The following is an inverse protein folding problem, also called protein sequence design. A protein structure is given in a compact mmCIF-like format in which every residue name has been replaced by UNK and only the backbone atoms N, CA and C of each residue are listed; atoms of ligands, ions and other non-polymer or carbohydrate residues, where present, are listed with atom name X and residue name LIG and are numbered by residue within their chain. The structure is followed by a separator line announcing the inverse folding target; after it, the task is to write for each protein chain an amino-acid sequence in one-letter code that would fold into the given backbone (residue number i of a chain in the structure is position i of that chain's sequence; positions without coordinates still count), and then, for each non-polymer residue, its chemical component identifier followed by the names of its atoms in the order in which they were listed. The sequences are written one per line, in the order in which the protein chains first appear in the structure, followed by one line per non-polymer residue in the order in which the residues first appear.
data_IF_843609005695
#
_entry.id   IF_843609005695
#
_cell.length_a   1.000
_cell.length_b   1.000
_cell.length_c   1.000
_cell.angle_alpha   90.00
_cell.angle_beta   90.00
_cell.angle_gamma   90.00
#
_symmetry.space_group_name_H-M   'P 1'
#
loop_
_entity.id
_entity.type
_entity.pdbx_description
1 polymer ?
#
# COMPACT_ATOMS: atom_id res chain seq x y z
N UNK A 1 -17.48 8.51 -9.40
CA UNK A 1 -16.43 7.32 -8.98
C UNK A 1 -15.69 7.67 -7.83
N UNK A 2 -15.75 6.71 -6.56
CA UNK A 2 -15.81 7.02 -5.42
C UNK A 2 -13.63 7.13 -5.39
N UNK A 3 -13.38 7.55 -4.97
CA UNK A 3 -11.64 8.24 -4.69
C UNK A 3 -11.80 7.98 -2.98
N UNK A 4 -10.95 6.98 -2.75
CA UNK A 4 -9.76 6.36 -1.98
C UNK A 4 -9.00 7.51 -1.61
N UNK A 5 -9.05 8.58 -0.52
CA UNK A 5 -8.36 9.28 0.11
C UNK A 5 -6.88 8.38 1.17
N UNK A 6 -6.08 9.05 0.46
CA UNK A 6 -4.76 8.58 1.26
C UNK A 6 -3.95 9.47 2.05
N UNK A 7 -4.34 10.85 2.20
CA UNK A 7 -3.55 11.42 3.19
C UNK A 7 -4.47 11.15 4.85
N UNK A 8 -3.62 10.71 5.58
CA UNK A 8 -3.40 10.97 7.18
C UNK A 8 -3.06 11.93 7.88
N UNK A 9 -2.27 11.24 8.38
CA UNK A 9 -1.34 12.18 9.31
C UNK A 9 -0.46 12.77 8.33
N UNK A 10 -0.39 14.70 8.77
CA UNK A 10 0.82 15.73 8.15
C UNK A 10 1.92 15.46 8.24
N UNK A 11 2.58 14.62 8.60
CA UNK A 11 4.15 13.79 8.33
C UNK A 11 4.27 12.86 7.39
N UNK A 12 3.16 12.35 7.27
CA UNK A 12 3.36 11.42 5.74
C UNK A 12 3.05 11.64 4.70
N UNK A 13 3.88 12.58 3.74
CA UNK A 13 3.95 12.96 2.61
C UNK A 13 4.10 12.58 1.62
N UNK A 14 4.62 10.98 1.59
CA UNK A 14 3.91 9.75 0.68
C UNK A 14 2.30 9.99 0.17
N UNK A 15 1.53 9.89 1.06
CA UNK A 15 0.09 9.74 0.11
C UNK A 15 -0.19 10.80 0.17
N UNK A 16 0.07 11.91 0.27
CA UNK A 16 -0.18 12.88 0.09
C UNK A 16 0.32 13.63 -1.29
N UNK A 17 1.72 13.45 -1.85
CA UNK A 17 1.79 13.25 -3.17
C UNK A 17 1.14 12.59 -3.70
N UNK A 18 0.90 11.32 -3.71
CA UNK A 18 0.11 10.33 -4.57
C UNK A 18 -1.18 10.97 -4.73
N UNK A 19 -1.79 11.59 -3.72
CA UNK A 19 -3.16 12.05 -3.55
C UNK A 19 -3.35 13.20 -4.26
N UNK A 20 -2.48 13.85 -4.89
CA UNK A 20 -1.96 15.11 -5.83
C UNK A 20 -1.86 14.84 -7.05
N UNK A 21 -0.61 13.52 -7.42
CA UNK A 21 -0.04 13.85 -8.47
C UNK A 21 -0.54 12.39 -9.25
N UNK A 22 -1.35 11.50 -8.54
CA UNK A 22 -1.87 10.15 -9.55
C UNK A 22 -2.91 9.39 -8.09
N UNK A 23 -4.07 10.20 -8.15
CA UNK A 23 -5.45 10.06 -7.22
C UNK A 23 -5.70 8.72 -7.46
N UNK A 24 -5.84 7.75 -6.81
CA UNK A 24 -6.41 6.49 -6.28
C UNK A 24 -7.78 6.11 -6.30
N UNK A 25 -8.68 5.52 -6.98
CA UNK A 25 -10.57 5.48 -6.84
C UNK A 25 -10.50 3.93 -6.66
N UNK A 26 -11.79 3.70 -6.11
CA UNK A 26 -12.50 2.57 -5.95
C UNK A 26 -12.40 1.94 -7.81
N UNK A 27 -11.62 0.30 -7.79
CA UNK A 27 -12.18 0.21 -9.21
C UNK A 27 -10.70 0.66 -10.08
N UNK A 28 -10.16 1.52 -9.52
CA UNK A 28 -9.09 1.73 -10.30
C UNK A 28 -7.67 0.20 -10.49
N UNK A 29 -7.00 0.40 -11.74
CA UNK A 29 -5.66 -0.20 -12.14
C UNK A 29 -4.37 0.57 -12.08
N UNK A 30 -3.52 0.64 -11.01
CA UNK A 30 -2.67 1.47 -10.68
C UNK A 30 -1.18 0.47 -11.22
N UNK A 31 -0.22 0.79 -11.40
CA UNK A 31 1.01 -0.25 -11.68
C UNK A 31 1.90 1.09 -10.76
N UNK A 32 2.92 0.58 -10.04
CA UNK A 32 3.79 0.76 -9.43
C UNK A 32 5.06 0.82 -10.03
N UNK A 33 5.74 1.94 -11.02
CA UNK A 33 7.12 1.49 -11.69
C UNK A 33 8.65 2.01 -10.68
N UNK A 34 9.23 1.17 -10.26
CA UNK A 34 10.20 1.38 -8.80
C UNK A 34 11.42 0.44 -9.50
N UNK A 35 12.82 1.19 -9.94
CA UNK A 35 14.09 0.56 -9.71
C UNK A 35 14.50 -0.29 -8.50
N UNK A 36 15.15 -1.67 -8.42
CA UNK A 36 15.53 -1.80 -6.79
C UNK A 36 15.84 -1.01 -6.28
N UNK A 37 15.61 -1.43 -4.64
CA UNK A 37 16.08 -0.52 -3.95
C UNK A 37 15.26 0.66 -3.49
N UNK A 38 14.31 1.05 -4.06
CA UNK A 38 13.96 2.82 -4.46
C UNK A 38 12.58 2.44 -3.15
N UNK A 39 11.76 2.16 -2.40
CA UNK A 39 11.36 2.11 -1.56
C UNK A 39 9.90 1.84 -1.84
N UNK A 40 9.51 0.84 -2.83
CA UNK A 40 8.75 0.12 -3.73
C UNK A 40 7.65 -0.38 -2.12
N UNK A 41 8.17 -0.94 -1.26
CA UNK A 41 7.69 -1.23 -0.37
C UNK A 41 7.08 -0.51 0.74
N UNK A 42 8.28 0.35 0.71
CA UNK A 42 7.13 1.42 1.74
C UNK A 42 6.13 2.19 1.29
N UNK A 43 6.10 2.59 -0.45
CA UNK A 43 4.96 3.39 -0.74
C UNK A 43 3.92 2.09 -0.76
N UNK A 44 3.79 0.72 -0.89
CA UNK A 44 2.75 0.05 -0.41
C UNK A 44 2.86 -0.09 0.87
N UNK A 45 2.99 -0.24 1.75
CA UNK A 45 3.10 0.01 2.96
C UNK A 45 1.94 0.87 3.66
N UNK A 46 2.71 2.28 2.92
CA UNK A 46 2.03 3.74 3.07
C UNK A 46 0.38 3.68 2.66
N UNK A 47 0.51 3.15 1.76
CA UNK A 47 -1.09 3.53 0.62
C UNK A 47 -2.02 2.25 1.47
N UNK A 48 -1.45 1.17 1.95
CA UNK A 48 -2.27 0.01 2.74
C UNK A 48 -3.20 0.54 3.72
N UNK A 49 -1.88 1.15 4.81
CA UNK A 49 -2.39 1.79 5.84
C UNK A 49 -3.23 3.28 5.94
N UNK A 50 -3.06 3.76 5.11
CA UNK A 50 -4.20 4.92 4.52
C UNK A 50 -5.38 4.45 4.02
N UNK A 51 -5.76 3.16 3.27
CA UNK A 51 -6.58 2.34 3.42
C UNK A 51 -7.36 1.91 4.70
N UNK A 52 -6.39 1.32 5.23
CA UNK A 52 -7.59 1.04 6.32
C UNK A 52 -8.19 1.69 7.56
N UNK A 53 -6.97 3.28 7.49
CA UNK A 53 -7.74 4.07 8.38
C UNK A 53 -8.87 4.93 7.72
N UNK A 54 -8.98 5.33 6.39
CA UNK A 54 -9.89 5.96 5.39
C UNK A 54 -10.70 5.41 4.92
N UNK A 55 -10.78 4.25 4.40
CA UNK A 55 -11.53 3.24 3.92
C UNK A 55 -11.68 1.75 4.74
N UNK A 56 -12.27 1.82 6.00
CA UNK A 56 -11.97 0.47 6.53
C UNK A 56 -13.17 -0.43 5.78
N UNK A 57 -14.26 0.01 5.25
CA UNK A 57 -15.07 -0.67 4.98
C UNK A 57 -14.08 -1.39 3.45
N UNK A 58 -13.33 -1.30 2.94
CA UNK A 58 -12.86 -1.76 1.92
C UNK A 58 -11.85 -3.25 2.72
N UNK A 59 -12.22 -4.54 1.58
CA UNK A 59 -11.32 -5.58 1.70
C UNK A 59 -10.22 -4.76 1.55
N UNK A 60 -8.79 -5.02 2.48
CA UNK A 60 -7.55 -5.07 2.09
C UNK A 60 -7.02 -6.17 2.14
N UNK A 61 -6.24 -6.84 0.34
CA UNK A 61 -5.30 -7.78 0.44
C UNK A 61 -4.38 -7.38 0.11
N UNK A 62 -3.12 -7.75 0.87
CA UNK A 62 -1.85 -7.78 0.42
C UNK A 62 -1.16 -9.20 -0.58
N UNK A 63 -0.73 -9.18 -1.61
CA UNK A 63 -0.19 -10.93 -1.79
C UNK A 63 1.27 -10.16 -2.29
N UNK A 64 1.92 -11.32 -1.60
CA UNK A 64 3.55 -11.55 -2.11
C UNK A 64 3.83 -12.68 -2.70
N UNK A 65 4.82 -12.21 -4.00
CA UNK A 65 5.16 -13.62 -4.47
C UNK A 65 6.78 -13.14 -4.73
N UNK A 66 6.90 -14.42 -4.56
CA UNK A 66 8.96 -14.36 -4.72
C UNK A 66 9.57 -13.84 -3.75
N UNK A 67 8.57 -13.34 -2.68
CA UNK A 67 9.59 -12.23 -1.65
C UNK A 67 10.20 -12.72 -0.63
N UNK A 68 11.06 -12.37 -0.20
CA UNK A 68 11.82 -13.03 1.15
C UNK A 68 11.12 -12.91 2.40
N UNK A 69 11.77 -13.95 3.20
CA UNK A 69 10.68 -14.19 4.90
C UNK A 69 10.65 -12.84 5.24
N UNK A 70 11.86 -12.61 5.24
CA UNK A 70 11.90 -10.90 6.08
C UNK A 70 11.20 -9.75 5.65
N UNK A 71 10.80 -10.05 3.91
CA UNK A 71 10.37 -8.61 3.95
C UNK A 71 8.43 -8.95 3.76
N UNK A 72 8.31 -10.38 4.32
CA UNK A 72 6.70 -10.45 4.52
C UNK A 72 6.49 -10.74 5.55
N UNK A 73 7.39 -11.15 6.12
CA UNK A 73 7.50 -10.69 8.13
C UNK A 73 6.97 -9.27 8.36
N UNK A 74 8.02 -8.42 7.54
CA UNK A 74 7.85 -6.56 7.39
C UNK A 74 6.12 -6.24 7.20
N UNK A 75 5.65 -6.91 6.20
CA UNK A 75 4.35 -6.44 5.64
C UNK A 75 3.75 -7.01 6.70
N UNK A 76 3.51 -8.77 7.02
CA UNK A 76 2.50 -8.53 7.98
C UNK A 76 2.26 -7.97 9.57
N UNK A 77 3.31 -7.55 9.80
CA UNK A 77 3.58 -6.24 10.86
C UNK A 77 3.25 -4.93 11.08
N UNK A 78 3.23 -4.74 9.44
CA UNK A 78 3.44 -3.16 9.13
C UNK A 78 2.08 -2.76 9.08
N UNK A 79 1.09 -4.00 8.08
CA UNK A 79 -0.30 -3.66 7.45
C UNK A 79 -1.26 -4.40 8.29
N UNK A 80 -2.45 -3.74 8.41
CA UNK A 80 -3.54 -3.85 9.12
C UNK A 80 -4.76 -4.65 7.53
N UNK A 81 -4.48 -5.66 7.52
CA UNK A 81 -5.11 -6.74 6.41
C UNK A 81 -4.72 -7.68 6.55
N UNK A 82 -5.51 -8.74 5.01
CA UNK A 82 -5.16 -10.07 4.71
C UNK A 82 -3.70 -9.88 3.62
N UNK A 83 -2.74 -10.88 4.95
CA UNK A 83 -1.17 -10.75 3.89
C UNK A 83 -0.94 -11.90 3.57
N UNK A 84 -1.37 -12.08 2.27
CA UNK A 84 -0.95 -13.78 1.99
C UNK A 84 0.76 -13.79 0.93
N UNK A 85 1.48 -14.47 1.16
CA UNK A 85 2.54 -14.60 0.42
C UNK A 85 2.65 -16.15 0.23
N UNK A 86 3.35 -16.40 -0.98
CA UNK A 86 3.94 -17.86 -1.72
C UNK A 86 5.35 -17.05 -1.78
N UNK A 87 5.96 -17.73 -0.48
CA UNK A 87 7.32 -17.52 -0.93
C UNK A 87 8.37 -19.15 -1.54
N UNK A 88 9.71 -18.69 -1.34
CA UNK A 88 10.28 -20.13 -2.49
C UNK A 88 10.44 -21.04 -1.36
#
# INVERSE_FOLDING_TARGET
QDRLRLETDSNILTTRIIDLVAPIGKGQRGLIVAPPKTGKTMILQAIANAITVNSPECHLMVVLVDERPEEVTDMQRSVKGEVISSTF
#
